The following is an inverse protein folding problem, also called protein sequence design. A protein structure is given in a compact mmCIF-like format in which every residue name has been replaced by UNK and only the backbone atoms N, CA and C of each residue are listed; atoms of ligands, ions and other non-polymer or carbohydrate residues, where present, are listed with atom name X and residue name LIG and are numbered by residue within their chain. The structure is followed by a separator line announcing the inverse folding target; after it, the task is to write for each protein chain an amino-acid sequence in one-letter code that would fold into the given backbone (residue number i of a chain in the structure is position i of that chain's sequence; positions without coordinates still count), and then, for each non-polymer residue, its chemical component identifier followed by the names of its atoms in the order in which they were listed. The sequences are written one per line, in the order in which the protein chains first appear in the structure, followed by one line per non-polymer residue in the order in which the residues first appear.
data_IF_100013583729
#
_entry.id   IF_100013583729
#
_cell.length_a   1.000
_cell.length_b   1.000
_cell.length_c   1.000
_cell.angle_alpha   90.00
_cell.angle_beta   90.00
_cell.angle_gamma   90.00
#
_symmetry.space_group_name_H-M   'P 1'
#
loop_
_entity.id
_entity.type
_entity.pdbx_description
1 polymer ?
#
# COMPACT_ATOMS: atom_id res chain seq x y z
N UNK A 1 -11.91 11.53 5.58
CA UNK A 1 -11.30 10.47 5.49
C UNK A 1 -12.22 9.97 6.67
N UNK A 2 -12.75 8.43 6.49
CA UNK A 2 -13.20 7.82 7.43
C UNK A 2 -12.19 6.71 8.08
N UNK A 3 -11.83 6.72 8.90
CA UNK A 3 -10.78 5.60 9.64
C UNK A 3 -9.74 4.82 8.33
N UNK A 4 -8.80 4.05 8.85
CA UNK A 4 -8.00 3.27 8.13
C UNK A 4 -7.82 3.12 6.54
N UNK A 5 -9.32 2.94 6.17
CA UNK A 5 -9.48 2.96 4.54
C UNK A 5 -9.41 4.02 4.22
N UNK A 6 -9.93 5.30 4.40
CA UNK A 6 -9.57 6.50 3.63
C UNK A 6 -7.73 7.25 3.68
N UNK A 7 -6.88 6.54 4.56
CA UNK A 7 -5.86 6.74 4.34
C UNK A 7 -5.43 5.53 2.93
N UNK A 8 -5.74 4.47 3.24
CA UNK A 8 -5.04 3.67 1.96
C UNK A 8 -5.87 3.85 0.51
N UNK A 9 -6.85 4.21 0.86
CA UNK A 9 -7.54 4.59 -0.99
C UNK A 9 -6.70 5.66 -1.20
N UNK A 10 -6.86 7.20 -0.11
CA UNK A 10 -6.02 8.23 -0.48
C UNK A 10 -4.10 8.22 -0.88
N UNK A 11 -3.75 7.19 -0.59
CA UNK A 11 -2.82 6.64 -0.78
C UNK A 11 -2.76 5.71 -2.55
N UNK A 12 -3.34 4.91 -2.78
CA UNK A 12 -3.77 4.35 -4.15
C UNK A 12 -4.17 5.52 -5.28
N UNK A 13 -4.78 6.56 -4.57
CA UNK A 13 -5.53 7.64 -5.52
C UNK A 13 -3.88 8.42 -6.05
N UNK A 14 -3.26 8.55 -4.81
CA UNK A 14 -2.25 9.21 -4.87
C UNK A 14 -1.27 8.85 -6.09
N UNK A 15 -0.59 7.61 -5.67
CA UNK A 15 -0.26 6.47 -6.66
C UNK A 15 -0.22 6.57 -8.27
N UNK A 16 -1.96 6.70 -8.32
CA UNK A 16 -2.46 5.93 -9.62
C UNK A 16 -2.47 7.20 -10.06
N UNK A 17 -2.45 8.58 -9.54
CA UNK A 17 -3.30 10.15 -10.83
C UNK A 17 -1.61 10.18 -11.14
N UNK A 18 -0.96 10.32 -9.91
CA UNK A 18 0.91 10.44 -10.63
C UNK A 18 1.51 9.64 -11.21
N UNK A 19 1.24 8.33 -11.11
CA UNK A 19 1.51 7.52 -12.39
C UNK A 19 1.53 7.73 -13.65
N UNK A 20 0.01 7.94 -14.28
CA UNK A 20 -0.42 8.20 -15.40
C UNK A 20 -0.34 9.65 -15.44
N UNK A 21 0.25 10.73 -14.61
CA UNK A 21 0.65 11.96 -14.78
C UNK A 21 1.83 11.91 -15.71
N UNK A 22 3.05 11.34 -15.06
CA UNK A 22 4.47 11.05 -15.28
C UNK A 22 4.26 10.70 -16.67
N UNK A 23 3.54 8.95 -16.62
CA UNK A 23 3.67 8.72 -17.86
C UNK A 23 3.03 9.17 -19.36
N UNK A 24 2.02 10.17 -19.03
CA UNK A 24 1.35 11.37 -20.06
C UNK A 24 2.56 12.57 -20.15
N UNK A 25 3.39 13.00 -19.53
CA UNK A 25 4.44 14.20 -19.08
C UNK A 25 5.74 13.67 -20.08
N UNK A 26 6.07 12.49 -20.03
CA UNK A 26 7.19 11.76 -20.41
C UNK A 26 7.07 11.11 -22.04
N UNK A 27 6.30 11.27 -22.51
CA UNK A 27 5.62 11.03 -23.75
C UNK A 27 6.58 11.66 -24.79
N UNK A 28 7.19 11.30 -25.72
CA UNK A 28 8.10 11.93 -26.81
C UNK A 28 7.53 12.76 -27.77
N UNK A 29 8.10 14.08 -27.66
CA UNK A 29 7.66 14.95 -28.85
C UNK A 29 7.52 14.64 -30.50
N UNK A 30 6.50 14.71 -30.85
CA UNK A 30 5.85 14.63 -32.20
C UNK A 30 4.97 13.68 -32.30
N UNK A 31 4.49 12.86 -31.64
CA UNK A 31 3.76 12.01 -31.42
C UNK A 31 2.03 12.68 -31.59
N UNK A 32 1.50 11.76 -32.55
CA UNK A 32 -0.22 12.26 -32.85
C UNK A 32 -0.90 12.02 -31.48
N UNK A 33 -1.24 13.32 -30.72
CA UNK A 33 -1.88 13.69 -29.24
C UNK A 33 -2.86 12.08 -29.05
N UNK A 34 -3.87 12.30 -30.13
CA UNK A 34 -4.80 11.60 -29.79
C UNK A 34 -4.76 9.63 -29.78
N UNK A 35 -3.59 9.12 -30.72
CA UNK A 35 -3.06 7.91 -30.80
C UNK A 35 -2.27 7.70 -29.92
N UNK A 36 -1.46 8.77 -29.18
CA UNK A 36 -0.52 8.02 -28.45
C UNK A 36 -0.70 8.42 -26.90
N UNK A 37 -1.88 9.00 -26.34
CA UNK A 37 -2.33 9.22 -24.63
C UNK A 37 -3.10 7.59 -25.06
N UNK A 38 -3.73 7.45 -25.82
CA UNK A 38 -4.18 5.93 -25.80
C UNK A 38 -3.24 4.72 -25.57
N UNK A 39 -2.08 4.92 -26.38
CA UNK A 39 -0.79 3.55 -26.41
C UNK A 39 -0.02 3.78 -24.97
N UNK A 40 0.12 4.78 -24.33
CA UNK A 40 0.74 5.02 -23.56
C UNK A 40 -0.49 4.69 -22.58
N UNK A 41 -1.73 5.10 -21.71
CA UNK A 41 -2.50 4.29 -21.12
C UNK A 41 -2.51 2.82 -21.43
N UNK A 42 -2.86 2.23 -22.56
CA UNK A 42 -2.34 0.80 -22.44
C UNK A 42 -0.80 0.54 -21.95
N UNK A 43 0.10 1.02 -22.29
CA UNK A 43 1.60 0.72 -22.03
C UNK A 43 1.25 0.48 -20.23
N UNK A 44 1.27 1.89 -19.70
CA UNK A 44 0.93 1.66 -17.96
C UNK A 44 0.10 0.67 -17.55
N UNK A 45 -0.97 0.38 -18.19
CA UNK A 45 -1.76 -0.66 -17.27
C UNK A 45 -1.91 -2.52 -17.88
N UNK A 46 -1.09 -1.79 -19.59
CA UNK A 46 -1.14 -3.66 -19.17
C UNK A 46 0.37 -3.58 -20.44
N UNK A 47 1.17 -2.38 -20.61
CA UNK A 47 2.37 -2.62 -21.34
C UNK A 47 3.28 -3.97 -21.13
N UNK A 48 3.49 -4.19 -19.77
CA UNK A 48 4.12 -5.88 -19.74
C UNK A 48 3.40 -6.54 -18.56
N UNK A 49 3.72 -7.72 -18.09
CA UNK A 49 3.01 -8.60 -17.25
C UNK A 49 3.03 -7.91 -16.13
N UNK A 50 3.97 -7.36 -16.07
CA UNK A 50 4.33 -6.54 -14.30
C UNK A 50 3.32 -5.15 -14.03
N UNK A 51 3.14 -4.69 -15.40
CA UNK A 51 1.97 -3.53 -15.66
C UNK A 51 0.68 -4.08 -15.06
N UNK A 52 0.07 -5.38 -15.85
CA UNK A 52 -0.87 -5.56 -15.12
C UNK A 52 -1.03 -6.50 -13.94
N UNK A 53 0.26 -6.91 -13.44
CA UNK A 53 0.15 -6.91 -12.00
C UNK A 53 0.13 -6.23 -10.75
N UNK A 54 0.19 -5.10 -11.38
CA UNK A 54 0.28 -3.67 -10.20
C UNK A 54 -1.12 -3.11 -10.65
N UNK A 55 -1.87 -3.11 -11.76
CA UNK A 55 -3.24 -2.62 -11.75
C UNK A 55 -4.10 -3.50 -11.71
N UNK A 56 -4.25 -4.95 -11.39
CA UNK A 56 -4.73 -5.65 -10.93
C UNK A 56 -5.16 -5.31 -9.59
N UNK A 57 -3.56 -5.84 -8.60
CA UNK A 57 -2.96 -5.46 -7.41
C UNK A 57 -3.80 -4.34 -6.64
N UNK A 58 -3.82 -2.93 -7.67
CA UNK A 58 -3.91 -1.30 -7.12
C UNK A 58 -5.44 -1.40 -7.09
N UNK A 59 -6.51 -2.49 -7.76
CA UNK A 59 -7.81 -2.31 -7.64
C UNK A 59 -8.28 -3.20 -6.83
N UNK A 60 -7.24 -4.63 -6.26
CA UNK A 60 -7.62 -5.48 -5.09
C UNK A 60 -7.73 -4.05 -3.68
N UNK A 61 -6.54 -3.54 -3.58
CA UNK A 61 -5.80 -2.95 -2.54
C UNK A 61 -7.18 -1.35 -2.49
N UNK A 62 -7.99 -0.81 -3.61
CA UNK A 62 -9.10 0.01 -3.86
C UNK A 62 -10.15 -1.19 -2.88
N UNK A 63 -10.44 -2.01 -2.77
CA UNK A 63 -11.50 -2.97 -2.60
C UNK A 63 -11.21 -3.13 -1.46
N UNK A 64 -10.46 -3.71 -0.85
CA UNK A 64 -9.47 -3.62 0.58
C UNK A 64 -9.83 -2.19 1.39
N UNK A 65 -9.39 -1.10 0.86
CA UNK A 65 -9.12 0.06 1.05
C UNK A 65 -11.08 0.33 1.80
N UNK A 66 -11.81 -0.11 0.75
CA UNK A 66 -12.92 0.56 0.69
C UNK A 66 -13.79 -0.59 1.90
N UNK A 67 -13.32 -1.48 2.11
CA UNK A 67 -13.99 -2.96 2.92
C UNK A 67 -13.84 -1.85 4.22
N UNK A 68 -12.40 -1.19 4.84
CA UNK A 68 -11.76 -0.48 5.72
C UNK A 68 -12.73 0.49 6.17
N UNK A 69 -12.92 1.35 5.39
CA UNK A 69 -13.97 2.73 5.10
C UNK A 69 -15.20 2.46 6.00
N UNK A 70 -15.95 0.86 5.21
CA UNK A 70 -16.81 0.72 5.82
C UNK A 70 -16.89 -0.02 7.29
N UNK A 71 -16.31 -0.82 7.58
CA UNK A 71 -15.57 -0.98 8.94
C UNK A 71 -15.54 0.01 9.43
N UNK A 72 -15.15 1.31 9.25
CA UNK A 72 -14.99 2.37 10.34
C UNK A 72 -16.09 3.33 9.88
N UNK A 73 -17.26 3.42 9.63
CA UNK A 73 -18.26 3.58 9.42
C UNK A 73 -19.08 4.77 10.98
N UNK A 74 -18.86 3.91 12.02
CA UNK A 74 -18.59 3.87 13.11
C UNK A 74 -17.77 3.48 13.99
N UNK A 75 -16.84 5.12 13.85
CA UNK A 75 -15.34 4.93 14.61
C UNK A 75 -14.81 4.50 15.99
N UNK A 76 -16.51 4.43 16.81
CA UNK A 76 -16.07 3.95 18.07
C UNK A 76 -16.43 2.64 18.28
N UNK A 77 -17.33 2.13 16.84
CA UNK A 77 -17.37 0.35 16.90
C UNK A 77 -17.38 0.00 15.58
N UNK A 78 -15.92 -0.55 14.93
CA UNK A 78 -15.58 -0.72 14.21
C UNK A 78 -15.59 -1.92 13.80
N UNK A 79 -16.70 -2.50 12.80
CA UNK A 79 -17.09 -3.83 12.15
C UNK A 79 -16.04 -4.81 12.06
N UNK A 80 -16.07 -5.82 12.59
CA UNK A 80 -14.46 -7.01 12.98
C UNK A 80 -14.54 -7.57 11.32
N UNK A 81 -15.76 -7.56 10.81
CA UNK A 81 -15.83 -8.59 9.43
C UNK A 81 -15.75 -8.10 8.70
N UNK A 82 -15.71 -6.85 8.49
CA UNK A 82 -15.52 -5.69 7.21
C UNK A 82 -13.89 -5.44 7.31
N UNK A 83 -13.30 -5.37 8.66
CA UNK A 83 -11.66 -5.41 8.85
C UNK A 83 -11.16 -6.43 8.02
N UNK A 84 -11.63 -7.61 8.72
CA UNK A 84 -10.91 -9.27 8.01
C UNK A 84 -11.09 -9.32 6.54
N UNK A 85 -12.23 -8.57 6.02
CA UNK A 85 -11.90 -8.75 4.44
C UNK A 85 -11.22 -7.27 3.77
N UNK A 86 -11.30 -6.44 4.77
CA UNK A 86 -9.84 -5.52 4.20
C UNK A 86 -8.84 -5.81 4.58
N UNK A 87 -8.15 -6.71 5.27
CA UNK A 87 -7.51 -7.47 5.41
C UNK A 87 -6.70 -8.71 4.27
N UNK A 88 -7.97 -9.73 4.27
CA UNK A 88 -8.19 -10.82 3.39
C UNK A 88 -7.69 -10.13 1.89
N UNK A 89 -8.29 -9.22 1.36
CA UNK A 89 -8.18 -8.26 0.06
C UNK A 89 -6.83 -7.77 -0.23
N UNK A 90 -6.54 -6.90 1.07
CA UNK A 90 -5.20 -6.55 0.93
C UNK A 90 -3.70 -7.48 0.97
N UNK A 91 -3.68 -8.77 1.55
CA UNK A 91 -2.90 -9.83 1.17
C UNK A 91 -2.77 -10.31 -0.13
N UNK A 92 -4.46 -10.63 -0.38
CA UNK A 92 -3.97 -10.91 -1.95
C UNK A 92 -3.61 -9.96 -3.05
N UNK A 93 -3.99 -8.57 -2.44
CA UNK A 93 -3.58 -7.23 -3.10
C UNK A 93 -1.73 -7.54 -3.23
N UNK A 94 -0.87 -7.93 -1.94
CA UNK A 94 0.27 -7.79 -1.59
C UNK A 94 1.18 -9.09 -2.19
N UNK A 95 0.78 -10.12 -2.41
CA UNK A 95 1.04 -11.17 -3.55
C UNK A 95 1.39 -10.75 -4.62
N UNK A 96 -0.13 -9.84 -5.08
CA UNK A 96 0.06 -9.46 -6.58
C UNK A 96 1.16 -8.36 -7.12
N UNK A 97 1.34 -7.53 -5.58
CA UNK A 97 2.36 -6.59 -5.58
C UNK A 97 3.49 -7.52 -5.74
N UNK A 98 3.49 -8.39 -4.67
CA UNK A 98 5.20 -9.02 -5.13
C UNK A 98 5.51 -9.49 -6.20
N UNK A 99 4.79 -10.30 -6.65
CA UNK A 99 4.69 -10.87 -8.23
C UNK A 99 5.15 -9.99 -9.13
N UNK A 100 4.86 -8.65 -8.88
CA UNK A 100 5.38 -7.36 -9.83
C UNK A 100 6.93 -6.97 -9.59
N UNK A 101 6.79 -6.53 -8.28
CA UNK A 101 8.21 -6.31 -7.72
C UNK A 101 9.35 -7.45 -8.73
N UNK A 102 9.09 -8.69 -8.56
CA UNK A 102 9.55 -10.36 -8.55
C UNK A 102 10.00 -9.55 -10.81
N UNK A 103 9.03 -9.21 -11.02
CA UNK A 103 9.06 -9.36 -13.16
C UNK A 103 9.54 -7.79 -13.04
N UNK A 104 9.50 -7.31 -12.08
CA UNK A 104 9.86 -5.56 -12.20
C UNK A 104 12.21 -5.87 -11.61
N UNK A 105 12.24 -6.95 -11.48
CA UNK A 105 13.42 -7.26 -10.62
C UNK A 105 13.91 -6.70 -9.59
N UNK A 106 13.12 -6.87 -8.77
CA UNK A 106 13.18 -6.40 -7.51
C UNK A 106 12.89 -7.38 -6.49
N UNK A 107 13.93 -8.65 -5.80
CA UNK A 107 13.46 -9.06 -4.90
C UNK A 107 13.47 -8.90 -3.71
N UNK A 108 13.66 -8.14 -3.10
CA UNK A 108 13.98 -7.71 -1.90
C UNK A 108 12.74 -6.91 -1.77
N UNK A 109 12.01 -5.99 -2.37
CA UNK A 109 11.09 -5.34 -2.08
C UNK A 109 10.14 -6.41 -2.31
N UNK A 110 10.13 -7.34 -3.62
CA UNK A 110 9.39 -8.39 -3.26
C UNK A 110 9.35 -8.71 -2.12
N UNK A 111 9.86 -9.55 -1.62
CA UNK A 111 10.07 -10.28 -0.37
C UNK A 111 9.13 -9.45 0.90
N UNK A 112 10.00 -8.02 1.02
CA UNK A 112 9.64 -7.24 1.97
C UNK A 112 7.91 -6.66 1.77
N UNK A 113 7.67 -5.64 0.86
CA UNK A 113 6.43 -5.33 0.37
C UNK A 113 5.55 -5.85 -0.04
N UNK A 114 5.89 -7.45 -0.46
CA UNK A 114 5.06 -8.28 -1.25
C UNK A 114 4.90 -9.33 -0.07
N UNK A 115 5.81 -10.32 -0.15
CA UNK A 115 5.59 -11.21 0.93
C UNK A 115 5.31 -11.44 2.30
N UNK A 116 6.09 -10.52 3.22
CA UNK A 116 5.73 -10.23 4.59
C UNK A 116 4.91 -9.48 4.90
N UNK A 117 4.35 -8.20 3.90
CA UNK A 117 3.11 -7.81 4.04
C UNK A 117 1.85 -8.83 3.95
N UNK A 118 2.03 -9.57 2.54
CA UNK A 118 0.83 -10.17 2.62
C UNK A 118 0.93 -11.74 3.77
N UNK A 119 1.67 -11.61 4.62
CA UNK A 119 1.78 -12.95 6.04
C UNK A 119 1.19 -12.23 7.23
N UNK A 120 1.44 -10.83 7.02
CA UNK A 120 0.87 -9.94 7.96
C UNK A 120 -1.10 -9.69 7.92
N UNK A 121 -1.34 -9.55 6.76
CA UNK A 121 -2.00 -9.46 6.29
C UNK A 121 -3.67 -10.60 6.80
N UNK A 122 -2.78 -11.62 5.71
CA UNK A 122 -3.18 -13.12 6.02
C UNK A 122 -3.53 -13.65 7.65
N UNK A 123 -2.27 -13.19 8.39
CA UNK A 123 -2.12 -13.65 9.65
C UNK A 123 -3.51 -12.64 10.54
N UNK A 124 -3.19 -11.45 9.84
CA UNK A 124 -4.26 -10.62 10.70
C UNK A 124 -6.18 -11.12 10.51
N UNK A 125 -6.17 -11.28 9.51
CA UNK A 125 -7.63 -12.13 8.85
C UNK A 125 -7.67 -13.08 9.53
N UNK A 126 -6.95 -13.99 9.83
CA UNK A 126 -6.70 -15.17 10.70
C UNK A 126 -7.16 -15.31 12.20
N UNK A 127 -6.08 -14.49 12.68
CA UNK A 127 -6.22 -14.46 13.71
C UNK A 127 -7.53 -13.77 14.48
N UNK A 128 -7.52 -14.36 15.69
CA UNK A 128 -8.66 -13.97 16.59
C UNK A 128 -8.22 -12.94 17.76
N UNK A 129 -8.86 -11.81 17.79
CA UNK A 129 -8.39 -11.12 19.33
C UNK A 129 -8.45 -11.83 20.43
N UNK A 130 -7.46 -11.56 21.20
CA UNK A 130 -7.75 -12.46 22.44
C UNK A 130 -6.93 -13.68 22.52
N UNK A 131 -6.31 -14.60 21.27
CA UNK A 131 -5.51 -15.65 21.33
C UNK A 131 -4.29 -15.82 21.11
N UNK A 132 -3.63 -16.57 22.16
CA UNK A 132 -1.88 -16.11 21.72
C UNK A 132 -1.37 -16.32 20.88
N UNK A 133 -0.56 -15.74 20.32
CA UNK A 133 -0.03 -15.94 19.13
C UNK A 133 1.44 -17.20 19.21
N UNK A 134 1.55 -18.35 19.34
CA UNK A 134 2.90 -19.24 19.71
C UNK A 134 4.52 -18.62 19.53
N UNK A 135 4.85 -18.27 20.70
CA UNK A 135 6.35 -17.76 20.47
C UNK A 135 5.83 -16.40 20.93
N UNK A 136 5.13 -15.66 20.79
CA UNK A 136 4.95 -13.77 21.00
C UNK A 136 4.84 -13.24 22.44
N UNK A 137 4.79 -12.80 22.90
CA UNK A 137 4.67 -12.03 24.09
C UNK A 137 3.37 -11.24 24.00
N UNK A 138 2.90 -11.55 24.93
CA UNK A 138 1.35 -11.03 25.28
C UNK A 138 1.37 -10.08 25.82
N UNK A 139 2.44 -8.99 26.01
CA UNK A 139 2.81 -7.53 26.15
C UNK A 139 3.03 -7.00 24.91
N UNK A 140 3.29 -7.59 23.67
CA UNK A 140 4.05 -6.84 22.73
C UNK A 140 2.82 -6.78 21.76
N UNK A 141 2.73 -5.49 20.92
CA UNK A 141 2.53 -5.10 20.22
C UNK A 141 1.54 -6.92 18.30
N UNK A 142 0.50 -6.54 18.13
CA UNK A 142 -0.01 -7.91 17.40
C UNK A 142 1.29 -8.20 16.57
N UNK A 143 1.62 -9.34 16.15
CA UNK A 143 2.56 -9.74 15.57
C UNK A 143 2.92 -9.43 13.97
N UNK A 144 1.21 -9.64 13.42
CA UNK A 144 1.40 -9.57 12.40
C UNK A 144 0.81 -8.13 11.57
N UNK A 145 0.07 -7.29 12.46
CA UNK A 145 0.44 -5.93 12.40
C UNK A 145 2.11 -5.19 12.40
N UNK A 146 1.98 -5.97 13.35
CA UNK A 146 3.59 -5.06 13.35
C UNK A 146 4.64 -5.36 11.66
N UNK A 147 4.29 -7.14 11.14
CA UNK A 147 4.89 -7.29 9.92
C UNK A 147 4.23 -6.38 9.16
N UNK A 148 3.04 -5.76 8.79
CA UNK A 148 2.64 -5.09 7.82
C UNK A 148 3.30 -3.62 7.99
N UNK A 149 3.30 -3.37 9.21
CA UNK A 149 4.08 -1.79 9.27
C UNK A 149 5.64 -1.99 8.78
N UNK A 150 6.51 -3.03 9.44
CA UNK A 150 7.83 -2.81 9.15
C UNK A 150 8.01 -3.20 7.46
N UNK A 151 6.93 -3.84 6.55
CA UNK A 151 6.86 -4.53 5.54
C UNK A 151 7.51 -3.17 4.60
N UNK A 152 6.88 -1.84 5.28
CA UNK A 152 7.35 -0.45 4.18
C UNK A 152 8.29 0.11 4.63
N UNK A 153 9.29 -0.06 5.43
CA UNK A 153 10.24 -0.08 5.99
C UNK A 153 11.71 0.19 4.68
N UNK A 154 12.09 -0.85 4.02
CA UNK A 154 12.75 -1.42 3.25
C UNK A 154 12.21 -0.61 1.72
N UNK A 155 10.86 -0.37 1.19
CA UNK A 155 10.42 0.88 0.55
C UNK A 155 10.60 1.92 0.79
N UNK A 156 10.23 2.46 2.10
CA UNK A 156 10.59 3.92 2.14
C UNK A 156 11.70 4.16 2.06
N UNK A 157 12.84 3.42 2.51
CA UNK A 157 14.21 3.90 2.63
C UNK A 157 15.12 3.71 0.99
N UNK A 158 14.69 2.83 0.33
CA UNK A 158 14.97 2.71 -1.32
C UNK A 158 13.87 4.06 -1.51
N UNK A 159 12.82 4.50 -1.67
CA UNK A 159 12.31 5.35 -1.60
C UNK A 159 13.24 7.02 -1.04
N UNK A 160 13.27 6.57 -0.34
CA UNK A 160 13.89 8.20 0.24
C UNK A 160 15.61 7.88 -0.02
N UNK A 161 16.54 7.17 -0.72
CA UNK A 161 17.40 7.35 -1.21
C UNK A 161 17.27 7.23 -2.92
N UNK A 162 16.22 7.11 -3.50
CA UNK A 162 16.06 7.12 -4.91
C UNK A 162 15.43 8.93 -4.74
N UNK A 163 14.89 9.96 -4.03
CA UNK A 163 15.05 10.85 -3.56
C UNK A 163 16.13 11.82 -3.32
N UNK A 164 16.81 11.35 -2.44
CA UNK A 164 18.16 11.82 -2.50
C UNK A 164 19.24 12.22 -3.63
N UNK A 165 18.92 11.33 -4.59
CA UNK A 165 19.51 10.99 -5.75
C UNK A 165 19.31 11.83 -6.71
N UNK A 166 17.91 12.00 -6.83
CA UNK A 166 16.75 12.88 -7.96
C UNK A 166 16.93 14.27 -7.19
N UNK A 167 17.25 14.44 -6.06
CA UNK A 167 16.79 15.71 -6.14
C UNK A 167 18.28 17.02 -6.57
N UNK A 168 19.29 16.52 -6.07
CA UNK A 168 20.51 16.88 -6.38
C UNK A 168 20.52 17.65 -8.21
N UNK A 169 20.26 16.56 -8.68
CA UNK A 169 19.69 16.46 -10.38
C UNK A 169 19.19 17.28 -10.71
N UNK A 170 18.03 17.21 -10.11
CA UNK A 170 16.65 18.54 -10.39
C UNK A 170 17.66 19.75 -10.09
N UNK A 171 18.01 20.16 -8.57
CA UNK A 171 18.47 21.87 -8.47
C UNK A 171 19.34 21.74 -9.18
N UNK A 172 20.20 21.12 -10.04
CA UNK A 172 21.27 21.63 -10.88
C UNK A 172 20.35 21.85 -12.35
N UNK A 173 19.11 21.94 -12.53
CA UNK A 173 18.32 22.07 -13.46
C UNK A 173 18.02 21.13 -14.58
N UNK A 174 18.15 19.80 -14.18
CA UNK A 174 17.30 18.36 -14.53
C UNK A 174 15.87 18.59 -14.45
N UNK A 175 15.34 17.52 -15.20
CA UNK A 175 13.82 17.44 -15.40
C UNK A 175 13.46 17.68 -13.55
N UNK A 176 12.66 18.17 -13.09
CA UNK A 176 11.52 18.09 -12.28
C UNK A 176 10.31 17.15 -11.78
N UNK A 177 10.57 16.03 -13.19
CA UNK A 177 9.57 15.15 -13.26
C UNK A 177 10.29 13.54 -12.30
N UNK A 178 11.21 14.13 -12.06
CA UNK A 178 12.87 12.89 -11.56
C UNK A 178 12.24 12.56 -10.34
N UNK A 179 12.08 13.75 -9.67
CA UNK A 179 11.66 13.74 -7.66
C UNK A 179 10.45 13.68 -7.81
N UNK A 180 9.81 13.54 -8.84
CA UNK A 180 8.10 13.79 -8.53
C UNK A 180 7.58 12.32 -8.05
N UNK A 181 8.07 11.21 -8.72
CA UNK A 181 7.65 9.48 -8.22
C UNK A 181 8.36 9.56 -7.15
N UNK A 182 9.34 9.29 -6.25
CA UNK A 182 10.09 9.42 -5.31
C UNK A 182 9.20 10.15 -4.39
N UNK A 183 8.98 11.37 -4.45
CA UNK A 183 7.94 11.75 -3.70
C UNK A 183 6.79 11.29 -3.14
N UNK A 184 6.14 11.65 -4.36
CA UNK A 184 4.85 10.80 -4.36
C UNK A 184 4.73 9.03 -3.44
N UNK A 185 5.89 8.48 -3.78
CA UNK A 185 5.81 7.04 -3.42
C UNK A 185 5.96 7.29 -1.43
N UNK A 186 6.74 8.23 -1.33
CA UNK A 186 6.99 8.92 0.08
C UNK A 186 5.35 8.92 0.89
N UNK A 187 4.43 10.18 0.19
CA UNK A 187 3.69 10.36 0.34
C UNK A 187 2.42 9.22 0.76
N UNK A 188 2.59 8.06 -0.14
CA UNK A 188 1.84 7.08 -0.11
C UNK A 188 2.08 5.99 0.86
N UNK A 189 3.22 5.64 1.17
CA UNK A 189 4.41 5.03 2.75
C UNK A 189 3.54 5.28 3.74
N UNK A 190 3.28 6.81 4.10
CA UNK A 190 3.13 7.54 4.96
C UNK A 190 1.37 7.41 5.38
N UNK A 191 0.97 7.47 4.26
CA UNK A 191 -0.55 7.89 3.97
C UNK A 191 -0.28 6.31 4.64
N UNK A 192 -0.47 5.08 4.01
CA UNK A 192 -0.47 3.49 4.05
C UNK A 192 -0.14 2.99 5.75
N UNK A 193 1.10 3.94 6.14
CA UNK A 193 1.67 3.46 7.67
C UNK A 193 0.84 4.36 8.51
N UNK A 194 0.39 5.73 8.29
CA UNK A 194 -0.89 5.63 8.95
C UNK A 194 -2.01 4.97 9.19
N UNK A 195 -2.66 4.11 8.07
CA UNK A 195 -3.90 3.31 7.93
C UNK A 195 -3.05 2.24 8.76
N UNK A 196 -2.45 1.79 9.06
CA UNK A 196 -1.50 0.51 9.58
C UNK A 196 -1.41 0.59 11.38
N UNK A 197 -1.36 1.97 11.63
CA UNK A 197 -1.02 2.30 12.91
C UNK A 197 -2.55 2.45 13.42
N UNK A 198 -3.75 2.89 12.73
CA UNK A 198 -5.52 2.83 12.94
C UNK A 198 -5.29 1.91 13.80
N UNK A 199 -5.19 0.28 12.94
CA UNK A 199 -5.39 -0.98 12.79
C UNK A 199 -5.04 -1.20 14.55
N UNK A 200 -3.96 -0.96 14.75
CA UNK A 200 -3.37 -1.52 16.03
C UNK A 200 -4.03 -0.94 17.21
N UNK A 201 -5.19 -0.39 17.31
CA UNK A 201 -5.88 0.57 18.32
C UNK A 201 -7.58 -0.23 18.24
N UNK A 202 -7.99 -1.38 17.22
CA UNK A 202 -8.54 -1.83 17.43
C UNK A 202 -8.78 -3.15 18.64
N UNK A 203 -7.35 -3.79 18.87
CA UNK A 203 -6.76 -4.66 19.66
C UNK A 203 -7.40 -4.16 21.02
N UNK A 204 -6.95 -2.74 21.57
CA UNK A 204 -7.11 -1.92 23.06
C UNK A 204 -8.58 -2.09 23.35
N UNK A 205 -9.05 -1.19 22.45
CA UNK A 205 -11.03 -0.88 22.71
C UNK A 205 -11.50 -2.42 22.94
N UNK A 206 -11.40 -3.68 22.47
CA UNK A 206 -12.16 -4.99 22.42
C UNK A 206 -12.08 -5.72 23.89
N UNK A 207 -10.21 -4.99 24.49
CA UNK A 207 -10.14 -6.03 25.67
C UNK A 207 -10.93 -5.22 26.71
N UNK A 208 -11.37 -3.88 26.66
CA UNK A 208 -11.89 -3.26 28.15
C UNK A 208 -13.34 -3.59 27.76
N UNK A 209 -13.71 -4.23 27.09
CA UNK A 209 -15.52 -4.73 26.29
C UNK A 209 -15.59 -6.26 27.21
N UNK A 210 -14.26 -6.58 27.46
CA UNK A 210 -14.47 -8.42 28.09
C UNK A 210 -14.55 -8.37 29.74
N UNK A 211 -14.13 -7.47 30.05
CA UNK A 211 -13.62 -6.63 31.89
C UNK A 211 -15.02 -6.79 32.18
N UNK A 212 -16.02 -6.39 31.75
CA UNK A 212 -17.11 -6.28 32.64
C UNK A 212 -18.24 -7.02 32.62
N UNK A 213 -18.39 -8.46 32.23
CA UNK A 213 -18.99 -9.45 32.38
C UNK A 213 -18.84 -10.22 33.62
#
# INVERSE_FOLDING_TARGET
MRGPGGYYNSGNALGLVTGIAVQIATAPAGSHWGNAITARMIEFFAGTGSAVALTLTTLIFFCGGEAYHRAWARPDAPDVNLNRLGDFLSGIGAVGLGISLLLLGDPLLAATSGLLHAVGKFGSTLHRPGTPVLVWPASWPDPFRGAVLASRLPAMLTTTLALGSALPDAWAGGSFATPVMPLTLLGCYLLWAKADLLLFGIGTKASDQISTC
#
